data_IF_431920917353
#
_entry.id   IF_431920917353
#
_cell.length_a   1.000
_cell.length_b   1.000
_cell.length_c   1.000
_cell.angle_alpha   90.00
_cell.angle_beta   90.00
_cell.angle_gamma   90.00
#
_symmetry.space_group_name_H-M   'P 1'
#
loop_
_entity.id
_entity.type
_entity.pdbx_description
1 polymer ?
#
# COMPACT_ATOMS: atom_id res chain seq x y z
N UNK A 1 -8.49 4.12 5.92
CA UNK A 1 -7.63 2.72 5.58
C UNK A 1 -7.96 2.83 7.17
N UNK A 2 -8.13 3.87 8.57
CA UNK A 2 -8.53 3.27 9.55
C UNK A 2 -6.94 3.04 10.70
N UNK A 3 -5.98 3.15 10.01
CA UNK A 3 -5.09 2.99 11.15
C UNK A 3 -4.55 4.03 12.74
N UNK A 4 -3.78 3.89 13.07
CA UNK A 4 -3.38 4.63 13.94
C UNK A 4 -2.26 5.44 13.82
N UNK A 5 -1.69 6.41 14.65
CA UNK A 5 -0.31 7.07 14.38
C UNK A 5 0.76 6.29 14.18
N UNK A 6 0.85 5.29 15.59
CA UNK A 6 1.96 3.94 15.23
C UNK A 6 1.87 3.47 14.25
N UNK A 7 0.89 3.00 13.94
CA UNK A 7 0.33 1.89 12.83
C UNK A 7 1.06 2.38 11.38
N UNK A 8 0.41 3.95 10.86
CA UNK A 8 1.25 4.57 9.95
C UNK A 8 2.34 4.54 10.44
N UNK A 9 3.45 5.08 10.98
CA UNK A 9 4.94 5.13 11.29
C UNK A 9 5.49 3.94 10.88
N UNK A 10 4.69 2.70 11.03
CA UNK A 10 5.40 1.41 10.58
C UNK A 10 5.66 1.12 9.45
N UNK A 11 4.57 1.50 8.49
CA UNK A 11 4.57 1.76 7.19
C UNK A 11 4.88 2.59 6.56
N UNK A 12 5.42 3.30 7.25
CA UNK A 12 5.95 4.98 6.31
C UNK A 12 7.12 4.29 5.57
N UNK A 13 7.85 3.42 5.76
CA UNK A 13 8.84 2.94 4.78
C UNK A 13 8.65 2.36 3.17
N UNK A 14 7.20 1.67 3.74
CA UNK A 14 6.89 1.36 2.46
C UNK A 14 6.53 2.38 0.88
N UNK A 15 6.81 3.95 1.10
CA UNK A 15 6.57 5.18 0.48
C UNK A 15 7.93 5.02 -0.71
N UNK A 16 7.68 5.29 -2.05
CA UNK A 16 7.78 5.34 -2.94
C UNK A 16 8.36 3.69 -3.36
N UNK A 17 7.62 3.07 -3.09
CA UNK A 17 7.77 1.55 -3.54
C UNK A 17 8.74 0.70 -2.20
N UNK A 18 8.70 0.40 -1.55
CA UNK A 18 9.83 0.10 -0.11
C UNK A 18 11.08 0.61 -0.21
N UNK A 19 10.93 2.30 1.07
CA UNK A 19 12.24 2.92 0.93
C UNK A 19 12.94 3.65 -0.61
N UNK A 20 11.84 4.19 -0.92
CA UNK A 20 11.69 4.90 -2.79
C UNK A 20 12.43 3.87 -3.44
N UNK A 21 12.53 2.75 -3.09
CA UNK A 21 13.13 1.38 -4.06
C UNK A 21 12.73 1.48 -5.25
N UNK A 22 11.67 1.93 -5.81
CA UNK A 22 10.79 1.22 -6.91
C UNK A 22 9.85 0.12 -7.40
N UNK A 23 10.24 -0.43 -6.05
CA UNK A 23 9.48 -2.00 -6.10
C UNK A 23 8.10 -2.19 -6.03
N UNK A 24 7.84 -3.03 -5.29
CA UNK A 24 6.00 -3.22 -4.84
C UNK A 24 5.54 -1.93 -4.53
N UNK A 25 4.17 -1.95 -4.62
CA UNK A 25 3.58 -0.40 -4.88
C UNK A 25 3.56 -0.54 -2.84
N UNK A 26 3.72 0.39 -2.19
CA UNK A 26 3.99 0.71 -0.82
C UNK A 26 2.19 0.66 -0.30
N UNK A 27 1.45 1.73 -1.10
CA UNK A 27 -0.26 2.02 -0.76
C UNK A 27 -0.67 0.35 -0.52
N UNK A 28 -0.52 -0.05 -1.42
CA UNK A 28 -0.85 -1.73 -1.32
C UNK A 28 -0.89 -2.44 -0.45
N UNK A 29 0.96 -2.21 0.20
CA UNK A 29 1.56 -3.07 1.07
C UNK A 29 0.66 -2.63 2.27
N UNK A 30 0.91 -1.31 2.79
CA UNK A 30 0.20 -0.96 3.66
C UNK A 30 -0.98 -1.61 3.93
N UNK A 31 -2.03 -1.65 2.73
CA UNK A 31 -3.23 -1.91 2.69
C UNK A 31 -3.30 -2.68 3.36
N UNK A 32 -2.71 -4.43 2.64
CA UNK A 32 -2.00 -5.55 3.39
C UNK A 32 -1.88 -5.76 4.33
N UNK A 33 -0.96 -5.05 5.12
CA UNK A 33 -0.51 -5.09 6.45
C UNK A 33 -1.72 -4.43 7.41
N UNK A 34 -2.42 -3.36 7.32
CA UNK A 34 -3.46 -2.87 8.11
C UNK A 34 -4.27 -4.10 8.12
N UNK A 35 -5.32 -4.61 6.93
CA UNK A 35 -6.06 -5.90 7.18
C UNK A 35 -5.43 -7.34 7.92
N UNK A 36 -4.25 -7.84 7.46
CA UNK A 36 -3.51 -8.53 8.27
C UNK A 36 -3.38 -8.56 9.75
N UNK A 37 -3.15 -7.20 9.70
CA UNK A 37 -2.37 -7.15 11.55
C UNK A 37 -4.11 -7.26 12.12
N UNK A 38 -5.42 -6.53 11.74
CA UNK A 38 -6.70 -6.73 12.39
C UNK A 38 -6.76 -8.21 12.53
N UNK A 39 -6.38 -8.90 11.51
CA UNK A 39 -6.73 -10.61 11.53
C UNK A 39 -5.65 -11.16 12.50
N UNK A 40 -4.44 -11.09 12.61
CA UNK A 40 -3.52 -11.13 13.41
C UNK A 40 -3.40 -11.13 14.98
N UNK A 41 -4.30 -9.84 15.16
CA UNK A 41 -5.05 -9.51 16.83
C UNK A 41 -6.15 -10.18 17.60
N UNK A 42 -7.22 -10.56 16.10
CA UNK A 42 -7.82 -11.51 16.76
C UNK A 42 -7.81 -13.04 16.78
N UNK A 43 -6.44 -13.43 15.77
CA UNK A 43 -6.05 -15.12 15.57
C UNK A 43 -4.93 -14.73 15.43
N UNK A 44 -4.10 -14.82 16.34
CA UNK A 44 -2.41 -14.95 15.89
C UNK A 44 -1.91 -16.01 15.28
N UNK A 45 -2.55 -17.20 15.51
CA UNK A 45 -1.93 -18.74 14.65
C UNK A 45 -2.62 -18.27 13.49
N UNK A 46 -3.42 -17.37 12.92
CA UNK A 46 -4.02 -17.68 11.43
C UNK A 46 -3.07 -17.30 10.46
N UNK A 47 -3.11 -18.40 9.44
CA UNK A 47 -1.80 -18.15 8.42
C UNK A 47 -2.51 -16.98 7.78
N UNK A 48 -1.66 -15.44 8.22
CA UNK A 48 -1.81 -14.39 6.90
C UNK A 48 -2.32 -14.65 5.58
N UNK A 49 -1.60 -15.73 4.69
CA UNK A 49 -2.09 -16.25 3.56
C UNK A 49 -3.59 -16.42 3.07
N UNK A 50 -4.06 -16.70 3.89
CA UNK A 50 -5.60 -17.26 4.07
C UNK A 50 -6.54 -16.04 4.56
N UNK A 51 -5.55 -14.55 4.52
CA UNK A 51 -6.44 -13.81 4.81
C UNK A 51 -7.78 -13.00 4.02
N UNK A 52 -8.96 -13.16 3.89
CA UNK A 52 -9.75 -13.01 3.11
C UNK A 52 -10.10 -11.66 2.72
N UNK A 53 -9.44 -10.82 3.58
CA UNK A 53 -9.38 -9.26 3.81
C UNK A 53 -8.21 -8.62 2.89
N UNK A 54 -7.30 -9.58 3.37
CA UNK A 54 -5.73 -9.35 2.45
C UNK A 54 -6.15 -9.84 1.15
N UNK A 55 -6.87 -10.34 0.47
CA UNK A 55 -7.50 -11.00 -0.58
C UNK A 55 -7.89 -9.89 -1.60
N UNK A 56 -9.28 -9.48 -0.64
CA UNK A 56 -9.96 -8.33 -1.31
C UNK A 56 -9.42 -7.09 -1.23
N UNK A 57 -8.57 -6.86 -0.48
CA UNK A 57 -7.23 -5.19 -0.93
C UNK A 57 -6.99 -5.90 -2.34
N UNK A 58 -6.22 -7.29 -2.69
CA UNK A 58 -5.54 -6.98 -3.58
C UNK A 58 -5.92 -7.16 -4.61
N UNK A 59 -7.68 -8.02 -4.77
CA UNK A 59 -8.30 -8.27 -5.89
C UNK A 59 -9.21 -6.94 -6.26
N UNK A 60 -8.86 -5.82 -5.30
CA UNK A 60 -9.28 -4.14 -5.80
C UNK A 60 -9.11 -3.71 -6.37
N UNK A 61 -7.35 -3.59 -6.00
CA UNK A 61 -6.16 -3.11 -6.58
C UNK A 61 -5.95 -3.35 -7.92
N UNK A 62 -6.09 -4.95 -8.04
CA UNK A 62 -5.74 -5.33 -9.55
C UNK A 62 -6.68 -5.05 -10.67
N UNK A 63 -8.25 -4.61 -9.93
CA UNK A 63 -9.25 -4.69 -10.71
C UNK A 63 -9.18 -3.09 -11.47
N UNK A 64 -9.12 -2.46 -10.36
CA UNK A 64 -9.22 -1.19 -10.88
C UNK A 64 -7.31 -0.22 -11.68
N UNK A 65 -6.44 -0.66 -11.06
CA UNK A 65 -4.84 -0.51 -11.57
C UNK A 65 -4.53 -1.53 -12.87
N UNK A 66 -4.81 -2.52 -12.67
CA UNK A 66 -4.54 -3.10 -13.59
C UNK A 66 -3.76 -4.48 -13.14
N UNK A 67 -2.79 -5.52 -13.38
CA UNK A 67 -1.58 -6.24 -12.58
C UNK A 67 -0.46 -5.64 -12.20
N UNK A 68 -0.09 -4.51 -12.59
CA UNK A 68 1.47 -4.09 -12.32
C UNK A 68 1.19 -3.66 -10.67
N UNK A 69 2.40 -4.27 -9.86
CA UNK A 69 2.77 -4.06 -8.96
C UNK A 69 3.92 -2.67 -8.18
N UNK A 70 5.02 -2.91 -9.65
CA UNK A 70 5.84 -2.33 -8.71
C UNK A 70 5.98 -0.75 -9.41
N UNK A 71 5.93 0.19 -8.39
CA UNK A 71 5.47 1.58 -7.75
C UNK A 71 6.30 2.39 -9.11
N UNK A 72 7.30 1.88 -9.39
CA UNK A 72 8.10 2.77 -10.66
C UNK A 72 7.48 2.24 -11.67
N UNK A 73 6.72 1.42 -12.13
CA UNK A 73 6.13 1.11 -13.83
C UNK A 73 4.59 2.11 -13.30
N UNK A 74 3.99 1.63 -12.12
CA UNK A 74 2.40 2.28 -11.76
C UNK A 74 2.55 4.01 -11.95
N UNK A 75 3.88 4.64 -11.35
CA UNK A 75 4.38 6.28 -11.50
C UNK A 75 4.93 6.53 -13.05
N UNK A 76 5.46 5.15 -13.75
CA UNK A 76 6.24 6.14 -14.62
C UNK A 76 7.39 6.55 -14.61
N UNK A 77 7.87 6.77 -13.05
CA UNK A 77 9.36 6.92 -12.52
C UNK A 77 9.72 6.82 -11.32
N UNK A 78 11.06 6.51 -11.09
CA UNK A 78 11.43 6.21 -9.45
C UNK A 78 11.82 7.29 -9.21
N UNK A 79 11.80 7.64 -7.65
CA UNK A 79 12.08 8.88 -7.21
C UNK A 79 13.56 8.67 -6.49
N UNK A 80 14.50 9.93 -6.40
CA UNK A 80 15.73 9.85 -5.68
C UNK A 80 15.95 10.14 -4.29
N UNK A 81 14.70 11.05 -3.91
CA UNK A 81 14.69 11.68 -2.85
C UNK A 81 13.43 11.19 -2.26
N UNK A 82 13.43 11.80 -0.92
CA UNK A 82 11.81 12.06 -0.08
C UNK A 82 10.62 13.17 -0.71
N UNK A 83 11.06 14.14 -0.40
CA UNK A 83 11.11 15.65 -1.64
C UNK A 83 10.47 15.05 -2.98
N UNK A 84 11.22 14.45 -3.55
CA UNK A 84 10.47 14.25 -5.14
C UNK A 84 9.02 13.34 -4.67
N UNK A 85 9.09 12.52 -4.22
CA UNK A 85 8.33 11.61 -3.50
C UNK A 85 6.90 12.21 -2.96
N UNK A 86 7.38 13.28 -2.13
CA UNK A 86 6.34 13.62 -1.52
C UNK A 86 5.74 14.81 -2.29
N UNK A 87 6.22 15.30 -3.78
CA UNK A 87 5.66 16.45 -4.26
C UNK A 87 5.29 15.63 -4.97
N UNK A 88 5.26 14.80 -5.59
CA UNK A 88 4.70 13.31 -6.66
C UNK A 88 3.39 13.26 -6.02
N UNK A 89 3.22 12.87 -4.83
CA UNK A 89 1.94 12.40 -4.02
C UNK A 89 1.11 13.89 -3.80
N UNK A 90 1.66 15.01 -3.14
CA UNK A 90 1.02 16.06 -3.22
C UNK A 90 0.21 16.21 -4.42
N UNK A 91 0.99 16.27 -5.58
CA UNK A 91 0.39 16.95 -6.95
C UNK A 91 -0.70 15.69 -7.69
N UNK A 92 -1.21 15.20 -6.63
CA UNK A 92 -2.55 14.06 -7.23
C UNK A 92 -1.62 12.60 -7.43
N UNK A 93 -0.57 12.14 -7.23
CA UNK A 93 0.04 11.04 -7.88
C UNK A 93 -0.67 9.66 -7.60
N UNK A 94 -0.64 9.38 -6.50
CA UNK A 94 -1.08 8.25 -5.91
C UNK A 94 -2.30 7.93 -5.64
N UNK A 95 -3.11 8.80 -5.92
CA UNK A 95 -4.67 9.62 -5.83
C UNK A 95 -5.53 8.73 -5.95
N UNK A 96 -5.41 7.85 -6.87
CA UNK A 96 -6.23 6.84 -7.24
C UNK A 96 -6.50 5.25 -6.34
N UNK A 97 -4.72 5.11 -6.51
CA UNK A 97 -4.55 3.98 -5.38
C UNK A 97 -4.88 3.59 -4.53
N UNK A 98 -5.06 5.30 -3.15
CA UNK A 98 -5.19 5.48 -2.15
C UNK A 98 -7.18 5.62 -2.32
N UNK A 99 -7.38 6.25 -2.91
CA UNK A 99 -8.84 6.41 -3.23
C UNK A 99 -9.29 4.51 -2.86
N UNK A 100 -8.79 3.72 -3.91
CA UNK A 100 -9.82 2.52 -4.57
C UNK A 100 -9.06 1.64 -2.60
N UNK A 101 -8.18 1.57 -2.14
CA UNK A 101 -7.89 1.19 -1.48
C UNK A 101 -7.96 1.56 -0.06
N UNK A 102 -8.82 2.97 -0.04
CA UNK A 102 -9.30 3.38 1.29
C UNK A 102 -11.19 2.73 1.39
N UNK A 103 -11.73 2.43 0.39
CA UNK A 103 -12.75 2.12 0.29
C UNK A 103 -12.94 0.29 1.00
N UNK A 104 -12.15 -0.37 0.84
CA UNK A 104 -11.63 -1.92 1.21
C UNK A 104 -11.67 -2.07 2.67
#
# INVERSE_FOLDING_TARGET
MGASEKEAAMVAGFAGGLGLSGHGCGALAAAIWIKSLAVARENPEQMIFTNPEAKAVLEAFTEAMGPEMECHKICGRRFATVEEHTAFVKNGGCEQVMEVLAVV
#
